data_IF_879336076903
#
_entry.id   IF_879336076903
#
_cell.length_a   1.000
_cell.length_b   1.000
_cell.length_c   1.000
_cell.angle_alpha   90.00
_cell.angle_beta   90.00
_cell.angle_gamma   90.00
#
_symmetry.space_group_name_H-M   'P 1'
#
loop_
_entity.id
_entity.type
_entity.pdbx_description
1 polymer ?
#
# COMPACT_ATOMS: atom_id res chain seq x y z
N UNK A 1 35.25 -30.10 -10.06
CA UNK A 1 35.62 -28.93 -8.53
C UNK A 1 34.80 -29.04 -7.68
N UNK A 2 34.90 -29.71 -6.77
CA UNK A 2 33.39 -29.63 -5.79
C UNK A 2 34.32 -28.64 -4.78
N UNK A 3 33.89 -27.32 -4.41
CA UNK A 3 33.88 -26.61 -3.46
C UNK A 3 33.03 -25.76 -2.82
N UNK A 4 31.79 -25.71 -3.48
CA UNK A 4 30.90 -24.62 -2.98
C UNK A 4 29.09 -24.97 -2.42
N UNK A 5 29.15 -27.11 -2.05
CA UNK A 5 28.54 -27.16 -1.25
C UNK A 5 28.69 -27.33 0.51
N UNK A 6 29.95 -26.98 0.84
CA UNK A 6 29.97 -26.93 2.21
C UNK A 6 29.61 -25.45 3.45
N UNK A 7 29.30 -24.66 2.54
CA UNK A 7 29.46 -23.18 3.41
C UNK A 7 27.63 -23.17 3.94
N UNK A 8 26.54 -24.08 3.31
CA UNK A 8 25.10 -23.95 3.43
C UNK A 8 25.21 -25.03 4.58
N UNK A 9 25.61 -26.09 5.14
CA UNK A 9 25.33 -27.34 6.03
C UNK A 9 26.32 -26.50 7.30
N UNK A 10 26.70 -25.51 7.12
CA UNK A 10 27.12 -24.64 8.69
C UNK A 10 26.26 -23.74 9.16
N UNK A 11 25.45 -23.24 8.41
CA UNK A 11 24.17 -21.95 9.21
C UNK A 11 22.90 -22.48 9.55
N UNK A 12 23.00 -23.76 9.71
CA UNK A 12 22.12 -24.46 10.29
C UNK A 12 22.10 -25.31 11.76
N UNK A 13 23.43 -25.26 11.67
CA UNK A 13 23.91 -25.44 13.11
C UNK A 13 24.08 -25.29 13.92
N UNK A 14 24.53 -23.72 14.04
CA UNK A 14 25.11 -22.96 15.32
C UNK A 14 23.47 -22.06 16.12
N UNK A 15 22.32 -21.87 14.97
CA UNK A 15 21.45 -21.58 15.52
C UNK A 15 20.24 -22.09 16.45
N UNK A 16 20.58 -23.74 15.99
CA UNK A 16 19.57 -24.59 16.85
C UNK A 16 20.05 -24.89 18.57
N UNK A 17 20.52 -24.39 18.94
CA UNK A 17 20.46 -24.71 20.74
C UNK A 17 20.52 -23.72 21.78
N UNK A 18 20.43 -22.30 21.46
CA UNK A 18 20.64 -20.98 22.27
C UNK A 18 19.41 -20.05 22.50
N UNK A 19 18.55 -20.82 21.64
CA UNK A 19 16.91 -19.80 21.59
C UNK A 19 15.85 -20.92 21.91
N UNK A 20 16.09 -21.98 22.50
CA UNK A 20 14.66 -22.93 22.64
C UNK A 20 14.20 -21.93 24.18
N UNK A 21 15.28 -21.64 25.16
CA UNK A 21 14.98 -21.40 26.22
C UNK A 21 14.41 -20.00 26.47
N UNK A 22 15.19 -18.82 25.86
CA UNK A 22 14.53 -17.74 24.94
C UNK A 22 13.55 -17.30 24.40
N UNK A 23 12.75 -18.23 23.51
CA UNK A 23 11.68 -18.47 22.66
C UNK A 23 10.71 -18.98 24.05
N UNK A 24 10.83 -19.92 24.31
CA UNK A 24 10.06 -20.13 25.71
C UNK A 24 9.64 -19.50 26.72
N UNK A 25 10.35 -18.80 27.26
CA UNK A 25 10.26 -17.29 28.08
C UNK A 25 9.35 -16.52 27.50
N UNK A 26 9.67 -15.55 25.99
CA UNK A 26 9.23 -15.11 25.43
C UNK A 26 7.44 -15.71 24.66
N UNK A 27 7.42 -16.94 24.57
CA UNK A 27 6.22 -17.24 24.12
C UNK A 27 5.09 -17.32 25.32
N UNK A 28 5.73 -17.12 26.47
CA UNK A 28 4.80 -17.35 28.37
C UNK A 28 4.32 -16.11 28.04
N UNK A 29 5.33 -15.02 27.96
CA UNK A 29 4.87 -13.66 28.37
C UNK A 29 3.98 -12.91 26.99
N UNK A 30 3.82 -13.23 25.83
CA UNK A 30 3.18 -13.31 24.90
C UNK A 30 1.54 -13.92 24.97
N UNK A 31 1.83 -14.90 25.45
CA UNK A 31 0.38 -15.98 25.77
C UNK A 31 -0.37 -15.24 26.94
N UNK A 32 0.09 -14.29 28.17
CA UNK A 32 -0.30 -13.49 29.03
C UNK A 32 -0.96 -12.23 28.28
N UNK A 33 -0.48 -11.77 27.38
CA UNK A 33 -1.16 -10.75 26.32
C UNK A 33 -2.22 -10.69 25.95
N UNK A 34 -2.53 -12.04 25.42
CA UNK A 34 -3.34 -12.21 24.32
C UNK A 34 -4.38 -12.96 25.02
N UNK A 35 -4.49 -13.19 26.96
CA UNK A 35 -5.74 -13.40 27.23
C UNK A 35 -6.29 -12.16 28.00
N UNK A 36 -5.89 -11.04 27.62
CA UNK A 36 -6.46 -10.00 27.92
C UNK A 36 -6.72 -9.31 26.27
N UNK A 37 -6.69 -9.52 25.58
CA UNK A 37 -7.33 -9.50 24.10
C UNK A 37 -8.20 -10.06 23.12
N UNK A 38 -8.09 -11.57 23.68
CA UNK A 38 -9.07 -12.54 23.63
C UNK A 38 -10.74 -12.64 24.11
N UNK A 39 -11.09 -11.73 24.68
CA UNK A 39 -12.14 -11.37 25.21
C UNK A 39 -13.13 -10.39 24.36
N UNK A 40 -12.36 -9.87 23.02
CA UNK A 40 -13.28 -8.92 21.86
C UNK A 40 -13.18 -9.58 20.91
N UNK A 41 -12.86 -10.58 20.92
CA UNK A 41 -13.46 -11.16 19.26
C UNK A 41 -14.30 -12.64 19.39
N UNK A 42 -14.82 -12.84 20.27
CA UNK A 42 -15.68 -14.38 20.39
C UNK A 42 -17.07 -14.11 20.13
N UNK A 43 -17.11 -13.03 19.33
CA UNK A 43 -18.96 -12.77 19.42
C UNK A 43 -19.57 -12.24 17.87
N UNK A 44 -18.92 -12.93 17.00
CA UNK A 44 -19.14 -12.91 15.63
C UNK A 44 -19.19 -14.92 14.64
N UNK A 45 -20.84 -15.56 14.79
CA UNK A 45 -20.85 -16.46 14.33
C UNK A 45 -20.50 -17.97 14.88
N UNK A 46 -20.77 -18.10 15.82
CA UNK A 46 -21.44 -20.16 15.88
C UNK A 46 -21.83 -19.90 17.64
N UNK A 47 -23.16 -19.80 17.41
CA UNK A 47 -24.17 -20.18 18.85
C UNK A 47 -25.60 -20.04 18.00
N UNK A 48 -26.01 -20.22 16.86
CA UNK A 48 -27.25 -20.62 16.39
C UNK A 48 -27.21 -22.14 16.57
N UNK A 49 -27.50 -22.55 18.02
CA UNK A 49 -28.46 -23.80 18.40
C UNK A 49 -29.21 -23.46 19.79
N UNK A 50 -30.66 -23.20 20.30
CA UNK A 50 -31.77 -22.77 20.80
C UNK A 50 -30.53 -21.99 22.03
N UNK A 51 -31.53 -20.52 22.14
CA UNK A 51 -32.12 -19.80 23.40
C UNK A 51 -31.48 -18.36 23.71
N UNK A 52 -31.64 -17.27 22.61
CA UNK A 52 -31.23 -16.50 22.95
C UNK A 52 -32.74 -15.64 21.34
N UNK A 53 -33.64 -15.40 21.52
CA UNK A 53 -34.18 -14.22 20.94
C UNK A 53 -33.58 -13.25 21.86
N UNK A 54 -32.68 -12.35 21.44
CA UNK A 54 -32.27 -11.38 21.44
C UNK A 54 -33.21 -10.22 20.54
N UNK A 55 -34.34 -9.52 21.18
CA UNK A 55 -35.31 -8.87 21.24
C UNK A 55 -34.35 -8.00 19.69
N UNK A 56 -34.89 -7.84 19.07
CA UNK A 56 -34.65 -6.54 17.93
C UNK A 56 -35.14 -5.52 18.81
N UNK A 57 -33.76 -4.45 19.83
CA UNK A 57 -34.43 -3.54 19.94
C UNK A 57 -34.69 -2.36 18.60
N UNK A 58 -35.15 -1.45 18.46
CA UNK A 58 -35.54 -0.47 17.68
C UNK A 58 -34.32 0.55 17.75
N UNK A 59 -34.34 0.70 19.24
CA UNK A 59 -33.41 1.74 19.38
C UNK A 59 -31.80 1.70 18.62
N UNK A 60 -31.20 0.30 18.81
CA UNK A 60 -30.14 0.13 17.89
C UNK A 60 -30.14 -0.25 16.18
N UNK A 61 -31.34 -0.09 15.99
CA UNK A 61 -31.21 0.45 14.68
C UNK A 61 -31.51 1.33 13.74
N UNK A 62 -32.45 2.67 15.02
CA UNK A 62 -32.29 3.81 14.55
C UNK A 62 -30.94 4.74 14.86
N UNK A 63 -29.72 3.87 15.59
CA UNK A 63 -28.36 4.73 15.81
C UNK A 63 -27.83 3.98 14.42
N UNK A 64 -27.63 3.59 14.11
CA UNK A 64 -26.82 2.78 13.18
C UNK A 64 -27.10 3.37 11.61
N UNK A 65 -28.65 3.44 11.70
CA UNK A 65 -28.94 4.17 10.55
C UNK A 65 -28.58 5.64 10.30
N UNK A 66 -28.36 6.12 10.98
CA UNK A 66 -28.63 7.60 11.02
C UNK A 66 -26.97 7.63 10.84
N UNK A 67 -25.73 7.27 11.22
CA UNK A 67 -24.71 7.34 10.98
C UNK A 67 -24.30 7.10 9.12
N UNK A 68 -25.45 5.51 8.64
CA UNK A 68 -25.11 5.22 7.75
C UNK A 68 -25.52 5.83 6.32
N UNK A 69 -26.93 7.26 6.94
CA UNK A 69 -27.73 7.46 5.90
C UNK A 69 -26.84 9.20 5.56
N UNK A 70 -25.83 9.64 6.69
CA UNK A 70 -25.07 10.29 6.84
C UNK A 70 -24.06 10.94 5.83
N UNK A 71 -24.13 11.19 4.62
CA UNK A 71 -23.48 11.72 3.41
C UNK A 71 -22.87 12.76 3.46
N UNK A 72 -22.94 14.10 4.73
CA UNK A 72 -22.17 15.07 4.53
C UNK A 72 -22.06 15.02 6.28
N UNK A 73 -21.26 16.58 6.36
CA UNK A 73 -21.45 17.06 7.97
C UNK A 73 -22.99 17.05 8.58
N UNK A 74 -23.47 17.78 8.18
CA UNK A 74 -24.35 18.82 8.57
C UNK A 74 -25.64 17.70 8.58
N UNK A 75 -25.95 16.51 7.84
CA UNK A 75 -26.58 15.76 7.88
C UNK A 75 -26.29 15.06 9.48
N UNK A 76 -25.22 15.62 10.04
CA UNK A 76 -24.87 14.38 11.67
C UNK A 76 -25.89 15.28 12.72
N UNK A 77 -26.26 15.90 12.59
CA UNK A 77 -27.28 16.74 13.78
C UNK A 77 -28.21 15.57 14.42
N UNK A 78 -28.43 14.88 13.75
CA UNK A 78 -29.75 13.91 14.30
C UNK A 78 -29.11 12.87 14.98
N UNK A 79 -28.11 12.58 14.69
CA UNK A 79 -27.26 11.71 15.12
C UNK A 79 -25.95 12.32 16.16
N UNK A 80 -26.28 13.26 16.63
CA UNK A 80 -25.70 13.77 18.00
C UNK A 80 -26.73 14.26 18.96
N UNK A 81 -28.32 14.68 18.80
CA UNK A 81 -29.28 14.70 19.16
C UNK A 81 -28.97 13.44 19.90
N UNK A 82 -28.94 12.29 19.82
CA UNK A 82 -29.76 10.71 19.94
C UNK A 82 -28.61 10.71 20.55
N UNK A 83 -27.00 10.88 20.35
CA UNK A 83 -25.72 10.49 21.25
C UNK A 83 -26.18 11.12 22.43
N UNK A 84 -26.55 12.63 22.76
CA UNK A 84 -26.80 13.35 24.04
C UNK A 84 -27.52 12.49 25.14
N UNK A 85 -28.89 12.33 24.31
CA UNK A 85 -29.83 11.54 25.06
C UNK A 85 -29.70 10.56 25.35
N UNK A 86 -28.58 9.50 24.94
CA UNK A 86 -28.00 8.29 25.80
C UNK A 86 -27.03 8.32 26.95
N UNK A 87 -26.61 9.84 27.00
CA UNK A 87 -25.59 9.66 27.67
C UNK A 87 -25.59 11.17 28.28
N UNK A 88 -25.98 11.24 29.46
CA UNK A 88 -25.94 12.63 30.28
C UNK A 88 -24.71 12.14 31.22
N UNK A 89 -23.73 13.22 31.44
CA UNK A 89 -23.53 14.70 30.41
C UNK A 89 -23.27 13.88 29.21
N UNK A 90 -23.94 14.69 28.01
CA UNK A 90 -23.53 14.74 26.22
C UNK A 90 -21.90 14.69 26.44
N UNK A 91 -20.88 13.84 26.48
CA UNK A 91 -19.66 13.85 26.34
C UNK A 91 -18.94 12.81 25.30
N UNK A 92 -17.83 13.38 24.96
CA UNK A 92 -17.25 12.19 23.89
C UNK A 92 -16.77 10.62 24.59
N UNK A 93 -16.93 10.77 25.92
CA UNK A 93 -17.00 9.13 26.67
C UNK A 93 -17.74 8.17 25.94
N UNK A 94 -18.86 8.94 25.72
CA UNK A 94 -20.01 7.90 25.15
C UNK A 94 -19.18 8.01 23.69
N UNK A 95 -19.55 5.91 23.85
CA UNK A 95 -18.89 5.50 22.29
C UNK A 95 -19.70 5.84 20.78
N UNK A 96 -21.40 6.24 20.94
CA UNK A 96 -21.55 6.57 20.30
C UNK A 96 -21.49 8.21 19.53
N UNK A 97 -21.49 9.11 20.49
CA UNK A 97 -21.10 10.42 20.46
C UNK A 97 -19.54 10.48 19.89
N UNK A 98 -18.79 9.47 19.96
CA UNK A 98 -17.79 9.09 19.71
C UNK A 98 -17.62 8.77 17.86
N UNK A 99 -18.44 8.06 17.96
CA UNK A 99 -18.47 7.61 16.18
C UNK A 99 -19.28 8.57 15.93
N UNK A 100 -20.57 9.20 16.01
CA UNK A 100 -20.54 10.21 15.46
C UNK A 100 -19.60 11.40 14.95
N UNK A 101 -18.86 12.05 15.96
CA UNK A 101 -17.42 12.53 15.60
C UNK A 101 -16.15 12.14 14.68
N UNK A 102 -16.11 10.60 14.72
CA UNK A 102 -15.34 10.04 14.02
C UNK A 102 -15.92 9.95 12.19
N UNK A 103 -17.08 9.78 12.52
CA UNK A 103 -18.06 9.62 11.04
C UNK A 103 -17.91 11.09 10.66
N UNK A 104 -17.76 12.39 11.10
CA UNK A 104 -17.86 14.09 10.63
C UNK A 104 -16.99 14.16 10.54
N UNK A 105 -15.50 13.70 10.97
CA UNK A 105 -13.71 14.01 10.80
C UNK A 105 -13.53 13.30 9.17
N UNK A 106 -14.43 12.29 8.63
CA UNK A 106 -14.14 11.40 7.76
C UNK A 106 -14.82 11.96 6.63
N UNK A 107 -15.84 12.52 6.47
CA UNK A 107 -17.25 13.31 6.05
C UNK A 107 -16.15 14.82 5.39
N UNK A 108 -16.02 15.51 6.45
CA UNK A 108 -15.09 16.76 6.66
C UNK A 108 -13.71 16.84 5.49
N UNK A 109 -13.09 15.40 5.59
CA UNK A 109 -11.92 14.65 4.62
C UNK A 109 -12.57 14.66 3.17
N UNK A 110 -13.66 13.97 3.03
CA UNK A 110 -14.21 13.54 1.74
C UNK A 110 -15.06 14.84 0.93
N UNK A 111 -15.15 15.80 1.95
CA UNK A 111 -15.80 17.34 1.74
C UNK A 111 -14.45 18.39 0.93
N UNK A 112 -13.33 17.66 0.96
CA UNK A 112 -12.26 18.53 0.75
C UNK A 112 -11.79 19.95 2.20
N UNK A 113 -12.25 19.21 3.41
CA UNK A 113 -12.04 20.07 4.34
C UNK A 113 -11.05 19.56 5.65
N UNK A 114 -9.81 19.23 5.25
CA UNK A 114 -9.01 18.62 5.78
C UNK A 114 -8.57 18.96 7.02
N UNK A 115 -8.27 20.42 7.41
CA UNK A 115 -8.13 21.63 8.78
C UNK A 115 -9.32 21.29 9.38
N UNK A 116 -10.32 21.97 8.92
CA UNK A 116 -11.33 21.75 9.59
C UNK A 116 -11.87 20.03 10.74
N UNK A 117 -11.41 19.08 10.02
CA UNK A 117 -11.32 17.86 10.45
C UNK A 117 -10.68 17.61 10.84
N UNK A 118 -9.62 17.97 11.24
CA UNK A 118 -8.10 17.98 12.14
C UNK A 118 -8.37 19.40 13.43
N UNK A 119 -8.82 20.03 13.12
CA UNK A 119 -9.26 20.70 14.53
C UNK A 119 -10.58 20.28 15.13
N UNK A 120 -11.36 19.91 14.42
CA UNK A 120 -12.51 18.74 15.43
C UNK A 120 -11.78 17.58 15.77
N UNK A 121 -10.31 16.99 15.36
CA UNK A 121 -10.01 15.86 16.46
C UNK A 121 -9.25 16.00 17.08
N UNK A 122 -8.31 17.20 17.25
CA UNK A 122 -8.10 17.80 18.05
C UNK A 122 -8.92 18.00 19.40
N UNK A 123 -10.08 19.00 19.32
CA UNK A 123 -10.89 19.41 19.88
C UNK A 123 -11.83 18.13 21.20
N UNK A 124 -11.68 16.71 20.26
CA UNK A 124 -12.26 15.69 20.93
C UNK A 124 -11.33 14.37 21.27
N UNK A 125 -9.90 15.05 21.08
CA UNK A 125 -8.64 14.24 21.45
C UNK A 125 -8.80 12.85 20.83
N UNK A 126 -9.00 12.98 19.34
CA UNK A 126 -8.34 12.28 18.20
C UNK A 126 -7.05 12.50 17.56
N UNK A 127 -6.27 11.58 17.72
CA UNK A 127 -4.87 11.56 17.12
C UNK A 127 -5.31 11.35 15.48
N UNK A 128 -5.32 12.76 15.09
CA UNK A 128 -6.12 12.74 13.44
C UNK A 128 -4.74 12.12 12.25
N UNK A 129 -3.69 11.90 12.51
CA UNK A 129 -2.78 10.98 11.68
C UNK A 129 -3.49 9.75 11.98
N UNK A 130 -3.49 9.13 12.79
CA UNK A 130 -3.74 7.38 13.18
C UNK A 130 -5.26 7.74 12.30
N UNK A 131 -6.12 8.14 12.65
CA UNK A 131 -7.33 8.74 12.15
C UNK A 131 -7.37 8.45 10.70
N UNK A 132 -6.74 9.20 10.20
CA UNK A 132 -6.20 9.25 8.50
C UNK A 132 -5.68 8.07 7.96
N UNK A 133 -5.18 7.60 8.90
CA UNK A 133 -4.50 6.31 8.46
C UNK A 133 -5.47 4.77 8.39
N UNK A 134 -6.69 4.75 9.74
CA UNK A 134 -7.25 3.86 9.47
C UNK A 134 -8.16 4.09 8.38
N UNK A 135 -8.54 5.21 8.08
CA UNK A 135 -9.59 5.71 7.09
C UNK A 135 -8.80 4.74 5.75
N UNK A 136 -7.71 5.48 5.35
CA UNK A 136 -7.14 5.03 4.59
C UNK A 136 -6.88 3.17 3.79
N UNK A 137 -6.67 2.97 5.42
CA UNK A 137 -6.30 1.20 4.89
C UNK A 137 -7.78 0.85 5.12
N UNK A 138 -8.60 1.22 5.32
CA UNK A 138 -10.11 0.92 5.58
C UNK A 138 -10.72 0.99 4.10
N UNK A 139 -10.28 1.96 2.98
CA UNK A 139 -10.06 2.12 1.62
C UNK A 139 -9.67 1.33 1.15
N UNK A 140 -8.41 0.98 0.83
CA UNK A 140 -8.08 -0.25 0.45
C UNK A 140 -8.45 -1.53 0.91
N UNK A 141 -8.40 -1.87 2.31
CA UNK A 141 -9.32 -3.24 2.69
C UNK A 141 -10.20 -3.64 1.35
N UNK A 142 -11.30 -2.51 1.70
CA UNK A 142 -12.92 -2.64 1.09
C UNK A 142 -12.61 -2.66 -0.63
N UNK A 143 -11.51 -2.86 -1.14
CA UNK A 143 -10.74 -2.78 -2.88
C UNK A 143 -10.95 -1.51 -3.55
N UNK A 144 -11.34 0.04 -2.60
CA UNK A 144 -11.80 1.19 -3.25
C UNK A 144 -10.33 1.97 -2.91
N UNK A 145 -9.38 2.01 -4.35
CA UNK A 145 -7.79 2.55 -4.53
C UNK A 145 -7.94 3.76 -5.03
N UNK A 146 -9.26 3.90 -5.15
CA UNK A 146 -9.66 5.56 -6.12
C UNK A 146 -9.83 6.53 -4.38
N UNK A 147 -10.45 5.83 -3.52
CA UNK A 147 -10.73 6.56 -2.15
C UNK A 147 -9.78 6.70 -1.41
N UNK A 148 -8.94 5.48 -1.51
CA UNK A 148 -7.76 5.81 -0.93
C UNK A 148 -6.91 6.91 -1.16
N UNK A 149 -6.64 6.56 -2.61
CA UNK A 149 -6.14 7.80 -3.38
C UNK A 149 -6.47 9.29 -2.75
N UNK A 150 -7.87 9.61 -2.83
CA UNK A 150 -8.67 10.71 -2.79
C UNK A 150 -8.15 11.60 -1.50
N UNK A 151 -8.18 10.16 -0.07
CA UNK A 151 -7.70 10.21 0.51
C UNK A 151 -6.66 11.43 0.98
N UNK A 152 -5.90 10.24 0.77
CA UNK A 152 -4.21 10.37 0.93
C UNK A 152 -4.00 12.20 0.17
N UNK A 153 -4.64 12.38 -1.09
CA UNK A 153 -4.28 13.86 -1.93
C UNK A 153 -5.01 14.82 -0.55
N UNK A 154 -5.88 14.31 0.05
CA UNK A 154 -6.60 15.65 0.56
C UNK A 154 -6.11 15.72 2.00
N UNK A 155 -5.37 14.90 2.64
CA UNK A 155 -4.43 14.96 3.51
C UNK A 155 -2.88 15.27 3.31
N UNK A 156 -2.40 15.48 2.31
CA UNK A 156 -0.83 15.07 2.24
C UNK A 156 -0.21 16.30 2.82
N UNK A 157 -0.71 17.65 2.52
CA UNK A 157 -0.17 18.53 3.19
C UNK A 157 -0.47 18.99 4.69
N UNK A 158 -1.14 18.68 5.40
CA UNK A 158 -1.67 18.12 6.48
C UNK A 158 -0.79 17.10 7.11
N UNK A 159 -0.26 16.00 6.30
CA UNK A 159 0.46 15.23 7.14
C UNK A 159 2.14 15.81 7.05
N UNK A 160 3.06 15.14 7.82
CA UNK A 160 4.57 15.33 7.57
C UNK A 160 4.69 14.18 6.30
N UNK A 161 6.20 14.27 6.18
CA UNK A 161 6.98 12.95 5.24
C UNK A 161 6.75 11.59 5.88
N UNK A 162 7.11 11.36 7.44
CA UNK A 162 7.14 9.99 7.83
C UNK A 162 5.67 9.87 8.42
N UNK A 163 4.31 10.15 8.03
CA UNK A 163 3.08 9.87 8.40
C UNK A 163 2.38 9.64 6.92
N UNK A 164 3.09 10.19 5.80
CA UNK A 164 2.55 9.70 3.92
C UNK A 164 3.54 8.81 4.10
N UNK A 165 4.69 8.16 4.39
CA UNK A 165 5.26 7.07 4.15
C UNK A 165 4.68 6.07 4.92
N UNK A 166 4.71 6.36 6.13
CA UNK A 166 3.73 4.74 7.25
C UNK A 166 2.77 4.96 6.78
N UNK A 167 1.68 5.69 5.83
CA UNK A 167 0.19 5.13 5.21
C UNK A 167 0.69 4.16 4.18
N UNK A 168 1.76 4.72 3.29
CA UNK A 168 1.65 3.84 2.19
C UNK A 168 2.60 2.20 2.72
N UNK A 169 3.68 2.55 3.19
CA UNK A 169 4.32 1.26 3.65
C UNK A 169 3.49 0.31 4.13
N UNK A 170 2.32 0.33 4.66
CA UNK A 170 0.91 -0.05 5.41
C UNK A 170 0.56 -0.69 4.31
N UNK A 171 0.42 -0.28 3.20
CA UNK A 171 -0.30 -1.11 2.10
C UNK A 171 0.82 -2.11 1.29
N UNK A 172 2.12 -1.67 1.24
CA UNK A 172 3.44 -2.81 0.50
C UNK A 172 3.14 -3.66 1.47
N UNK A 173 3.05 -3.90 2.69
CA UNK A 173 3.23 -4.92 4.11
C UNK A 173 2.20 -6.54 3.26
N UNK A 174 1.51 -5.70 2.20
CA UNK A 174 0.20 -6.35 1.78
C UNK A 174 0.71 -6.90 0.46
N UNK A 175 2.01 -6.26 -0.31
CA UNK A 175 2.28 -6.01 -1.27
C UNK A 175 3.14 -6.22 -1.64
N UNK A 176 3.70 -7.71 -2.43
CA UNK A 176 5.21 -8.17 -2.74
C UNK A 176 5.36 -7.70 -4.34
N UNK A 177 4.94 -7.01 -5.07
CA UNK A 177 5.19 -6.70 -6.16
C UNK A 177 5.81 -5.55 -6.33
N UNK A 178 7.87 -5.49 -6.90
CA UNK A 178 8.50 -4.29 -6.73
C UNK A 178 7.94 -3.22 -7.94
N UNK A 179 6.75 -3.32 -8.93
CA UNK A 179 6.67 -2.24 -9.82
C UNK A 179 5.40 -1.37 -9.06
N UNK A 180 4.96 -2.37 -8.66
CA UNK A 180 2.98 -1.68 -8.02
C UNK A 180 4.08 -0.42 -6.18
N UNK A 181 4.91 -1.51 -6.12
CA UNK A 181 5.83 -0.52 -4.91
C UNK A 181 6.08 0.79 -5.74
N UNK A 182 6.77 0.46 -6.16
CA UNK A 182 7.51 1.86 -7.43
C UNK A 182 6.48 3.22 -7.82
N UNK A 183 5.41 2.09 -8.07
CA UNK A 183 4.13 3.47 -8.68
C UNK A 183 3.65 4.02 -7.51
N UNK A 184 3.26 3.05 -6.48
CA UNK A 184 2.88 3.85 -5.27
C UNK A 184 3.26 5.17 -4.91
N UNK A 185 4.54 4.28 -4.41
CA UNK A 185 5.85 6.05 -3.79
C UNK A 185 5.84 6.82 -4.90
N UNK A 186 5.91 6.67 -6.41
CA UNK A 186 6.00 8.16 -7.06
C UNK A 186 4.55 8.45 -7.02
N UNK A 187 3.34 8.12 -6.79
CA UNK A 187 2.08 8.49 -7.18
C UNK A 187 2.04 9.63 -5.65
N UNK A 188 2.52 8.99 -4.89
CA UNK A 188 2.55 9.97 -3.24
C UNK A 188 3.45 10.39 -2.93
N UNK A 189 4.47 11.04 -4.28
CA UNK A 189 5.73 12.17 -3.91
C UNK A 189 6.63 11.54 -2.89
N UNK A 190 6.22 10.12 -2.40
CA UNK A 190 7.71 9.40 -1.57
C UNK A 190 9.23 9.61 -1.61
N UNK A 191 9.07 9.84 -3.13
CA UNK A 191 11.01 9.62 -3.63
C UNK A 191 10.90 8.42 -4.17
N UNK A 192 12.36 7.80 -4.48
CA UNK A 192 12.51 6.56 -5.14
C UNK A 192 13.29 5.75 -4.03
N UNK A 193 13.62 6.03 -2.92
CA UNK A 193 14.15 5.61 -2.25
C UNK A 193 13.93 5.46 -0.71
N UNK A 194 13.59 3.40 -0.56
CA UNK A 194 12.70 3.14 0.79
C UNK A 194 14.06 1.97 1.51
N UNK A 195 13.66 1.99 2.64
CA UNK A 195 14.90 2.12 4.00
C UNK A 195 15.20 0.13 4.07
N UNK A 196 14.31 -0.15 3.32
CA UNK A 196 14.44 -1.89 3.33
C UNK A 196 15.12 -2.21 1.75
N UNK A 197 14.03 -1.28 0.84
CA UNK A 197 14.38 -2.11 -0.32
C UNK A 197 15.67 -1.14 -1.08
N UNK A 198 15.90 0.03 -0.65
CA UNK A 198 17.07 0.73 -1.76
C UNK A 198 15.94 1.89 -2.70
N UNK A 199 16.63 1.30 -3.98
CA UNK A 199 15.90 2.40 -5.17
C UNK A 199 15.32 1.71 -5.41
N UNK A 200 13.91 2.03 -5.44
CA UNK A 200 12.51 1.47 -5.72
C UNK A 200 12.43 1.48 -7.67
N UNK A 201 12.78 2.12 -8.35
CA UNK A 201 12.87 2.18 -9.59
C UNK A 201 13.92 0.72 -10.00
N UNK A 202 15.03 0.76 -9.30
CA UNK A 202 16.14 -0.01 -9.74
C UNK A 202 15.14 -1.52 -9.69
N UNK A 203 14.90 -1.96 -8.47
CA UNK A 203 14.42 -2.95 -7.55
C UNK A 203 12.72 -3.33 -8.80
N UNK A 204 12.26 -2.58 -9.41
CA UNK A 204 10.94 -2.64 -10.52
C UNK A 204 11.90 -3.02 -11.57
N UNK A 205 12.99 -2.54 -12.39
CA UNK A 205 13.73 -2.91 -13.23
C UNK A 205 13.82 -4.08 -13.05
N UNK A 206 14.99 -4.13 -12.38
CA UNK A 206 15.65 -6.05 -11.92
C UNK A 206 14.47 -7.17 -11.98
N UNK A 207 12.99 -6.49 -11.01
CA UNK A 207 12.04 -7.83 -10.86
C UNK A 207 11.41 -7.62 -12.34
N UNK A 208 11.31 -6.55 -13.19
CA UNK A 208 10.87 -7.15 -14.66
C UNK A 208 12.13 -7.42 -15.38
N UNK A 209 13.08 -7.67 -15.43
CA UNK A 209 14.09 -8.36 -16.07
C UNK A 209 13.70 -9.90 -15.69
N UNK A 210 13.89 -10.41 -14.44
CA UNK A 210 13.12 -11.43 -14.17
C UNK A 210 11.73 -12.09 -14.38
N UNK A 211 10.90 -11.38 -15.17
CA UNK A 211 9.79 -11.72 -15.40
C UNK A 211 10.03 -11.93 -16.94
N UNK A 212 8.76 -12.75 -17.54
CA UNK A 212 8.47 -13.20 -18.66
C UNK A 212 8.60 -12.04 -19.37
N UNK A 213 8.63 -11.89 -21.11
CA UNK A 213 9.07 -10.95 -21.67
C UNK A 213 7.79 -10.38 -22.40
N UNK A 214 6.62 -11.02 -22.16
CA UNK A 214 5.17 -10.71 -22.35
C UNK A 214 4.73 -10.23 -21.74
N UNK A 215 4.90 -10.09 -19.99
CA UNK A 215 4.75 -8.94 -18.91
C UNK A 215 5.53 -7.24 -19.31
N UNK A 216 6.71 -7.36 -20.03
CA UNK A 216 7.07 -6.35 -20.00
C UNK A 216 6.58 -5.58 -21.64
N UNK A 217 6.63 -6.36 -22.44
CA UNK A 217 5.79 -5.76 -23.93
C UNK A 217 4.45 -5.07 -23.22
N UNK A 218 3.91 -5.59 -22.26
CA UNK A 218 2.12 -5.17 -21.98
C UNK A 218 2.39 -3.73 -21.15
N UNK A 219 3.47 -3.57 -20.80
CA UNK A 219 4.21 -2.38 -20.14
C UNK A 219 4.57 -0.93 -20.89
N UNK A 220 4.43 -0.91 -21.62
CA UNK A 220 4.98 0.39 -22.22
C UNK A 220 5.08 1.91 -21.32
N UNK A 221 3.95 2.30 -20.80
CA UNK A 221 4.14 3.35 -20.00
C UNK A 221 5.27 3.08 -18.50
N UNK A 222 5.39 2.22 -17.59
CA UNK A 222 5.82 1.91 -17.23
C UNK A 222 7.78 1.62 -17.71
N UNK A 223 7.93 1.07 -18.42
CA UNK A 223 9.02 0.89 -19.00
C UNK A 223 9.99 2.68 -19.77
N UNK A 224 9.13 3.37 -20.15
CA UNK A 224 9.37 5.02 -20.71
C UNK A 224 9.44 5.32 -19.17
N UNK A 225 8.61 5.28 -18.15
CA UNK A 225 8.95 5.85 -17.04
C UNK A 225 10.17 5.75 -15.92
N UNK A 226 10.29 4.56 -16.39
CA UNK A 226 11.75 4.07 -15.25
C UNK A 226 12.58 4.35 -16.10
N UNK A 227 12.79 4.53 -17.38
CA UNK A 227 14.06 5.08 -18.51
C UNK A 227 14.07 6.35 -17.75
N UNK A 228 13.21 7.13 -17.20
CA UNK A 228 13.71 8.79 -17.05
C UNK A 228 13.95 8.68 -15.74
N UNK A 229 13.93 7.88 -15.30
CA UNK A 229 13.65 7.62 -13.19
C UNK A 229 15.32 8.54 -13.05
N UNK A 230 15.53 8.82 -12.20
CA UNK A 230 16.86 9.42 -11.03
C UNK A 230 17.07 8.10 -10.61
N UNK A 231 18.53 8.02 -10.22
CA UNK A 231 18.92 7.46 -9.64
C UNK A 231 18.98 5.86 -9.77
N UNK A 232 19.06 5.24 -11.15
CA UNK A 232 19.53 4.69 -11.85
C UNK A 232 20.78 4.83 -12.97
N UNK A 233 21.61 4.10 -13.09
CA UNK A 233 22.78 4.45 -13.65
C UNK A 233 22.91 4.32 -15.67
N UNK A 234 23.36 5.36 -16.42
CA UNK A 234 23.39 5.54 -17.41
C UNK A 234 23.47 4.15 -18.46
N UNK A 235 23.66 2.97 -17.84
CA UNK A 235 23.69 1.57 -19.29
C UNK A 235 22.53 0.92 -18.51
N UNK A 236 21.70 0.83 -17.19
CA UNK A 236 20.07 0.81 -17.04
C UNK A 236 18.82 1.54 -17.68
N UNK A 237 19.49 3.26 -17.68
CA UNK A 237 18.68 3.84 -18.84
C UNK A 237 18.65 3.34 -20.18
N UNK A 238 20.06 3.35 -20.74
CA UNK A 238 20.17 2.11 -22.04
C UNK A 238 19.18 1.25 -22.41
N UNK A 239 19.50 0.15 -21.45
CA UNK A 239 18.42 -0.67 -21.04
C UNK A 239 17.29 -0.97 -21.52
N UNK A 240 16.43 0.00 -20.33
CA UNK A 240 15.50 0.39 -20.49
C UNK A 240 14.89 1.02 -21.68
N UNK A 241 15.38 1.74 -22.28
CA UNK A 241 15.08 2.97 -23.30
C UNK A 241 15.17 1.69 -24.49
N UNK A 242 15.86 0.67 -24.39
CA UNK A 242 16.24 -0.37 -25.70
C UNK A 242 15.52 -1.18 -25.73
N UNK A 243 14.43 -1.83 -24.35
CA UNK A 243 13.81 -2.47 -24.25
C UNK A 243 12.43 -1.44 -24.74
N UNK A 244 12.01 -0.38 -24.24
CA UNK A 244 10.76 0.11 -24.66
C UNK A 244 11.01 0.25 -26.32
N UNK A 245 12.22 1.14 -26.99
CA UNK A 245 12.07 0.94 -28.37
C UNK A 245 11.71 -0.50 -29.23
N UNK A 246 12.26 -1.88 -28.28
CA UNK A 246 11.98 -2.81 -29.05
C UNK A 246 10.63 -3.52 -28.84
N UNK A 247 9.45 -3.04 -27.64
CA UNK A 247 8.48 -3.05 -27.54
C UNK A 247 7.56 -2.31 -28.27
N UNK A 248 7.82 -1.60 -28.74
CA UNK A 248 6.84 -0.71 -30.18
C UNK A 248 7.26 -1.37 -31.42
N UNK A 249 8.68 -1.92 -31.57
CA UNK A 249 8.69 -2.74 -32.75
C UNK A 249 7.69 -3.80 -32.75
N UNK A 250 7.95 -4.91 -31.86
CA UNK A 250 7.06 -6.28 -31.58
C UNK A 250 5.62 -5.84 -31.71
N UNK A 251 5.19 -4.90 -31.31
CA UNK A 251 3.65 -4.21 -31.13
C UNK A 251 3.21 -3.92 -32.71
N UNK A 252 4.54 -4.05 -33.69
CA UNK A 252 3.56 -3.26 -34.70
C UNK A 252 3.45 -1.54 -35.20
N UNK A 253 4.46 -1.19 -33.79
CA UNK A 253 4.19 0.80 -33.63
C UNK A 253 5.74 1.19 -34.74
N UNK A 254 5.78 0.82 -36.00
CA UNK A 254 7.14 1.08 -36.38
C UNK A 254 7.63 2.71 -36.50
N UNK A 255 6.58 3.45 -36.53
CA UNK A 255 6.93 5.10 -37.30
C UNK A 255 7.48 5.67 -35.50
N UNK A 256 6.84 4.95 -34.25
CA UNK A 256 7.25 5.52 -32.74
C UNK A 256 8.44 4.77 -32.21
N UNK A 257 8.58 3.88 -33.09
CA UNK A 257 9.78 3.14 -33.15
C UNK A 257 11.19 3.83 -33.67
N UNK A 258 10.45 4.09 -34.61
CA UNK A 258 11.34 4.70 -35.49
C UNK A 258 12.24 6.04 -34.38
N UNK A 259 11.26 6.92 -34.22
CA UNK A 259 11.18 7.88 -33.30
C UNK A 259 11.83 7.43 -32.02
N UNK A 260 12.08 6.79 -31.53
CA UNK A 260 12.05 6.21 -29.99
C UNK A 260 13.86 5.88 -30.29
N UNK A 261 14.05 5.56 -31.39
CA UNK A 261 15.42 4.67 -31.39
C UNK A 261 16.63 5.95 -31.83
N UNK A 262 16.06 7.15 -32.52
CA UNK A 262 16.56 8.48 -32.89
C UNK A 262 16.78 9.14 -31.90
N UNK A 263 15.47 9.13 -30.80
CA UNK A 263 15.52 10.31 -29.68
C UNK A 263 16.46 9.62 -28.50
N UNK A 264 16.86 8.28 -28.61
CA UNK A 264 17.52 8.17 -27.35
C UNK A 264 19.02 7.66 -27.97
N UNK A 265 19.13 7.50 -29.22
CA UNK A 265 20.61 7.48 -29.97
C UNK A 265 20.97 6.51 -29.95
N UNK A 266 20.21 5.12 -29.93
CA UNK A 266 20.39 3.42 -29.45
C UNK A 266 20.78 3.16 -30.64
N UNK A 267 21.79 2.03 -30.24
CA UNK A 267 22.62 1.44 -31.44
C UNK A 267 21.58 0.42 -32.20
N UNK A 268 21.17 0.83 -33.26
CA UNK A 268 20.09 0.39 -34.31
C UNK A 268 20.70 -1.19 -34.72
N UNK A 269 22.02 -1.65 -34.29
CA UNK A 269 22.52 -3.31 -34.55
C UNK A 269 22.15 -4.13 -33.48
N UNK A 270 22.05 -3.43 -32.28
CA UNK A 270 21.61 -3.88 -30.94
C UNK A 270 19.95 -4.56 -31.30
N UNK A 271 19.18 -3.41 -31.89
CA UNK A 271 17.81 -3.69 -31.69
C UNK A 271 17.26 -4.82 -32.90
N UNK A 272 18.08 -4.57 -34.02
CA UNK A 272 18.29 -5.47 -35.03
C UNK A 272 18.45 -7.21 -34.45
N UNK A 273 19.39 -7.15 -33.59
CA UNK A 273 19.25 -8.69 -33.37
C UNK A 273 18.45 -9.19 -32.61
N UNK A 274 18.02 -8.25 -31.26
CA UNK A 274 16.96 -8.53 -30.22
C UNK A 274 15.80 -8.90 -31.27
N UNK A 275 15.55 -8.34 -32.72
CA UNK A 275 14.16 -9.08 -33.18
C UNK A 275 14.37 -10.51 -33.75
N UNK A 276 15.98 -11.05 -33.85
CA UNK A 276 16.09 -11.93 -34.17
C UNK A 276 16.51 -13.29 -33.09
N UNK A 277 16.90 -12.37 -31.81
CA UNK A 277 17.34 -13.26 -30.95
C UNK A 277 16.28 -14.12 -29.92
N UNK A 278 16.48 -15.76 -29.70
CA UNK A 278 15.91 -16.28 -29.08
C UNK A 278 15.46 -16.05 -27.98
N UNK A 279 16.33 -15.22 -27.16
CA UNK A 279 16.35 -14.21 -25.74
C UNK A 279 16.67 -12.76 -26.08
N UNK A 280 15.63 -11.76 -26.38
CA UNK A 280 16.35 -10.99 -26.45
C UNK A 280 17.07 -9.92 -25.01
N UNK A 281 16.36 -10.55 -24.62
CA UNK A 281 16.76 -9.33 -22.68
C UNK A 281 17.82 -10.08 -22.38
N UNK A 282 18.13 -11.43 -22.12
CA UNK A 282 19.26 -12.37 -21.95
C UNK A 282 20.42 -11.72 -22.69
N UNK A 283 20.70 -11.40 -24.29
CA UNK A 283 21.20 -10.84 -25.41
C UNK A 283 21.61 -9.22 -24.98
N UNK A 284 20.64 -8.65 -24.86
CA UNK A 284 20.80 -7.28 -24.46
C UNK A 284 21.24 -6.99 -22.69
N UNK A 285 21.08 -7.55 -22.08
CA UNK A 285 21.92 -8.04 -20.37
C UNK A 285 23.51 -8.29 -20.86
N UNK A 286 23.81 -9.16 -21.75
CA UNK A 286 24.74 -9.06 -21.82
C UNK A 286 25.80 -8.07 -22.84
N UNK A 287 24.71 -7.49 -23.43
CA UNK A 287 25.45 -6.10 -24.18
C UNK A 287 25.79 -5.25 -23.70
N UNK A 288 24.95 -4.93 -22.14
CA UNK A 288 24.85 -3.51 -21.89
C UNK A 288 24.96 -3.56 -20.26
N UNK A 289 25.28 -4.37 -19.67
CA UNK A 289 25.28 -4.69 -18.09
C UNK A 289 26.67 -5.34 -17.38
N UNK A 290 26.94 -6.43 -18.90
CA UNK A 290 28.43 -7.03 -18.78
C UNK A 290 29.67 -5.95 -18.96
#
# INVERSE_FOLDING_TARGET
>A
MPQLLTKYLLYDNVLGQNNKEDIMNRTIKLSLIWSLIGCSLLIAGFLTTTGCLRKKDPEHSNLTMCLYRAKKPEQLEPCYKLACEMAKPCSSRNGFYRQTISKEIALLILDNDPDKARFLAEKHSFNFDTFVRSLFSEAIKDGNPEQAKKIFVLVRESLDFEHRKQIIDRVLSNRQVPCEIYQLYKDYELGLHHEQYGNLARICMESLIDSDIGFFLKNNALLEELAKSEGISVNEQKFLQTIYCYSLLKDKQINEARICVAEYALDKEIIATMLIAADPIVYLQAKLLL
#
